data_IF_314552669834
#
_entry.id   IF_314552669834
#
_cell.length_a   1.000
_cell.length_b   1.000
_cell.length_c   1.000
_cell.angle_alpha   90.00
_cell.angle_beta   90.00
_cell.angle_gamma   90.00
#
_symmetry.space_group_name_H-M   'P 1'
#
loop_
_entity.id
_entity.type
_entity.pdbx_description
1 polymer ?
#
# COMPACT_ATOMS: atom_id res chain seq x y z
N UNK A 1 20.80 26.62 29.36
CA UNK A 1 19.28 26.56 29.02
C UNK A 1 19.15 26.10 27.93
N UNK A 2 18.50 24.88 27.78
CA UNK A 2 17.78 24.36 26.72
C UNK A 2 16.86 25.16 25.70
N UNK A 3 16.63 25.41 24.62
CA UNK A 3 15.59 25.90 24.22
C UNK A 3 15.35 25.25 22.40
N UNK A 4 14.42 24.55 22.26
CA UNK A 4 14.01 24.15 21.11
C UNK A 4 15.57 22.48 20.65
N UNK A 5 16.49 23.13 19.76
CA UNK A 5 17.05 22.35 19.18
C UNK A 5 18.74 23.40 19.76
N UNK A 6 18.55 24.14 20.88
CA UNK A 6 19.86 24.88 21.18
C UNK A 6 20.19 24.94 22.42
N UNK A 7 21.36 24.83 22.82
CA UNK A 7 21.81 24.95 24.49
C UNK A 7 22.53 26.30 24.19
N UNK A 8 21.79 27.11 25.16
CA UNK A 8 22.48 28.38 25.50
C UNK A 8 23.19 27.87 27.08
N UNK A 9 24.42 28.74 27.05
CA UNK A 9 25.73 28.33 27.52
C UNK A 9 26.45 30.09 27.50
N UNK A 10 26.36 30.27 29.22
CA UNK A 10 27.12 31.32 29.68
C UNK A 10 27.92 30.99 30.61
N UNK A 11 29.36 31.48 29.94
CA UNK A 11 30.48 31.00 29.92
C UNK A 11 31.24 32.27 31.31
N UNK A 12 32.15 31.50 32.00
CA UNK A 12 32.59 32.30 33.24
C UNK A 12 32.86 33.63 32.78
N UNK A 13 33.16 33.64 31.64
CA UNK A 13 34.07 35.29 31.12
C UNK A 13 32.74 36.15 30.33
N UNK A 14 31.18 35.68 31.12
CA UNK A 14 29.95 35.86 30.79
C UNK A 14 29.24 36.30 29.47
N UNK A 15 30.23 35.35 28.58
CA UNK A 15 29.98 35.48 27.17
C UNK A 15 28.89 34.34 26.60
N UNK A 16 27.91 34.57 25.62
CA UNK A 16 27.15 33.57 25.29
C UNK A 16 27.47 32.78 24.40
N UNK A 17 27.55 31.28 24.59
CA UNK A 17 28.03 30.02 23.43
C UNK A 17 26.86 29.00 23.61
N UNK A 18 26.13 29.03 21.77
CA UNK A 18 25.41 27.96 21.95
C UNK A 18 26.01 26.69 21.39
N UNK A 19 25.27 25.79 21.63
CA UNK A 19 25.62 24.11 21.41
C UNK A 19 24.41 23.51 20.76
N UNK A 20 24.18 22.25 20.23
CA UNK A 20 23.08 21.39 19.68
C UNK A 20 22.40 20.69 20.87
N UNK A 21 21.35 21.18 21.10
CA UNK A 21 20.32 20.46 22.52
C UNK A 21 20.00 19.35 21.76
N UNK A 22 19.80 18.33 22.19
CA UNK A 22 18.79 16.87 21.96
C UNK A 22 18.38 16.57 23.20
N UNK A 23 17.31 16.12 23.18
CA UNK A 23 16.53 15.66 24.20
C UNK A 23 16.99 14.68 24.80
N UNK A 24 17.29 13.53 26.39
CA UNK A 24 17.78 12.03 26.57
C UNK A 24 16.69 11.06 26.33
N UNK A 25 15.47 11.27 25.31
CA UNK A 25 14.69 10.39 24.38
C UNK A 25 14.96 10.09 22.80
N UNK A 26 16.03 11.07 22.75
CA UNK A 26 16.59 11.10 21.16
C UNK A 26 17.08 9.73 21.44
N UNK A 27 17.14 8.82 20.18
CA UNK A 27 18.15 7.92 19.80
C UNK A 27 18.81 7.90 18.55
N UNK A 28 18.80 9.86 18.20
CA UNK A 28 19.42 9.97 16.61
C UNK A 28 19.42 8.94 15.61
N UNK A 29 18.01 8.20 15.90
CA UNK A 29 17.48 7.19 14.48
C UNK A 29 17.07 7.90 13.12
N UNK A 30 17.87 8.37 12.62
CA UNK A 30 17.40 9.47 11.66
C UNK A 30 17.66 8.16 10.37
N UNK A 31 16.89 8.23 9.26
CA UNK A 31 16.25 7.76 7.67
C UNK A 31 18.09 7.26 7.38
N UNK A 32 17.64 5.14 7.16
CA UNK A 32 18.61 4.46 6.95
C UNK A 32 18.50 4.09 5.32
N UNK A 33 19.83 4.61 4.85
CA UNK A 33 20.51 4.63 3.68
C UNK A 33 19.56 3.50 2.90
N UNK A 34 19.07 2.23 3.37
CA UNK A 34 18.70 1.41 2.44
C UNK A 34 17.31 1.22 1.89
N UNK A 35 16.10 2.25 3.25
CA UNK A 35 14.95 2.58 3.26
C UNK A 35 14.39 2.84 1.63
N UNK A 36 13.61 2.69 1.49
CA UNK A 36 12.35 2.60 0.01
C UNK A 36 12.06 4.19 -0.27
N UNK A 37 13.02 5.22 0.05
CA UNK A 37 12.68 6.55 0.17
C UNK A 37 13.92 7.15 -1.57
N UNK A 38 12.89 8.39 -1.74
CA UNK A 38 13.61 9.26 -3.54
C UNK A 38 15.36 9.16 -2.68
N UNK A 39 16.04 9.04 -3.52
CA UNK A 39 17.68 8.86 -3.44
C UNK A 39 17.87 10.34 -3.27
N UNK A 40 17.20 11.49 -3.71
CA UNK A 40 17.79 12.62 -3.24
C UNK A 40 17.27 13.09 -2.00
N UNK A 41 16.70 13.05 -1.17
CA UNK A 41 16.21 12.92 0.05
C UNK A 41 17.28 11.83 1.24
N UNK A 42 17.72 11.18 0.80
CA UNK A 42 18.75 10.51 2.02
C UNK A 42 19.68 11.15 1.40
N UNK A 43 20.83 11.06 0.27
CA UNK A 43 21.67 12.16 0.30
C UNK A 43 21.82 13.36 0.60
N UNK A 44 20.97 14.28 0.54
CA UNK A 44 20.51 15.29 1.04
C UNK A 44 20.88 15.63 2.66
N UNK A 45 19.99 14.17 3.49
CA UNK A 45 19.95 14.27 5.34
C UNK A 45 21.40 14.11 5.45
N UNK A 46 22.76 14.08 5.44
CA UNK A 46 23.72 14.78 5.78
C UNK A 46 24.42 16.27 6.17
N UNK A 47 23.81 16.20 4.70
CA UNK A 47 24.45 17.96 4.28
C UNK A 47 23.19 18.99 5.63
N UNK A 48 21.88 18.99 5.35
CA UNK A 48 20.97 19.34 6.30
C UNK A 48 21.25 19.44 7.81
N UNK A 49 21.60 18.37 8.35
CA UNK A 49 22.14 17.79 9.47
C UNK A 49 23.30 18.70 9.90
N UNK A 50 24.16 18.42 9.20
CA UNK A 50 25.57 19.60 9.33
C UNK A 50 25.06 21.00 8.85
N UNK A 51 24.48 21.53 8.25
CA UNK A 51 24.52 23.24 8.19
C UNK A 51 23.46 23.18 9.66
N UNK A 52 22.82 22.47 10.03
CA UNK A 52 21.99 22.93 11.39
C UNK A 52 22.74 23.01 12.22
N UNK A 53 23.45 22.34 12.73
CA UNK A 53 25.16 22.23 13.03
C UNK A 53 25.93 23.29 13.38
N UNK A 54 26.16 23.54 11.73
CA UNK A 54 27.15 24.85 11.92
C UNK A 54 26.48 25.76 12.04
N UNK A 55 25.18 26.08 12.03
CA UNK A 55 24.56 27.25 11.98
C UNK A 55 23.99 27.79 13.21
N UNK A 56 23.98 26.58 14.25
CA UNK A 56 23.87 26.34 16.34
C UNK A 56 24.76 26.54 16.88
N UNK A 57 26.07 25.73 16.48
CA UNK A 57 27.17 25.96 17.43
C UNK A 57 27.87 27.32 17.41
N UNK A 58 28.65 27.76 18.50
CA UNK A 58 28.87 29.32 18.49
C UNK A 58 30.85 28.96 18.08
N UNK A 59 31.23 27.77 18.92
CA UNK A 59 32.63 27.65 18.82
C UNK A 59 33.36 26.89 17.69
N UNK A 60 34.66 26.76 16.72
CA UNK A 60 34.69 25.75 16.43
C UNK A 60 35.04 23.81 16.70
N UNK A 61 35.76 24.31 17.96
CA UNK A 61 36.12 23.03 18.89
C UNK A 61 34.81 22.20 19.05
N UNK A 62 33.43 22.79 19.35
CA UNK A 62 31.97 21.97 19.44
C UNK A 62 31.32 21.58 18.42
N UNK A 63 31.51 22.77 17.19
CA UNK A 63 31.09 22.44 16.05
C UNK A 63 31.97 21.00 15.17
N UNK A 64 33.46 21.01 15.50
CA UNK A 64 33.68 19.27 14.98
C UNK A 64 33.74 18.32 15.70
N UNK A 65 33.58 18.92 17.14
CA UNK A 65 32.90 17.48 17.85
C UNK A 65 31.39 16.80 17.27
N UNK A 66 30.76 17.86 17.35
CA UNK A 66 29.33 17.68 16.79
C UNK A 66 29.01 16.73 15.42
N UNK A 67 30.09 17.39 14.51
CA UNK A 67 30.01 17.11 13.22
C UNK A 67 30.59 15.22 12.91
N UNK A 68 31.98 14.91 13.82
CA UNK A 68 32.40 13.58 14.15
C UNK A 68 30.76 12.74 15.17
N UNK A 69 30.67 13.34 15.94
CA UNK A 69 29.25 12.47 16.39
C UNK A 69 28.10 12.09 15.12
N UNK A 70 27.71 13.61 14.61
CA UNK A 70 26.69 12.92 13.46
C UNK A 70 27.19 12.13 12.41
N UNK A 71 28.57 12.30 11.96
CA UNK A 71 29.51 11.20 11.14
C UNK A 71 28.65 9.82 11.94
N UNK A 72 29.48 9.30 12.98
CA UNK A 72 29.14 8.26 13.43
C UNK A 72 27.51 7.80 13.67
N UNK A 73 26.35 8.70 14.20
CA UNK A 73 24.98 8.31 14.03
C UNK A 73 24.63 7.89 12.68
N UNK A 74 25.02 8.67 11.39
CA UNK A 74 25.09 8.15 10.07
C UNK A 74 25.24 6.93 9.85
N UNK A 75 26.66 6.69 9.86
CA UNK A 75 27.42 5.46 9.65
C UNK A 75 26.13 4.48 10.51
N UNK A 76 25.86 4.56 11.72
CA UNK A 76 24.97 3.82 12.28
C UNK A 76 23.38 3.23 11.38
N UNK A 77 23.22 4.20 10.72
CA UNK A 77 22.11 4.08 9.45
C UNK A 77 22.51 3.88 8.32
N UNK A 78 23.66 3.27 8.08
CA UNK A 78 24.76 2.71 6.55
C UNK A 78 24.47 3.98 5.64
N UNK A 79 24.74 4.89 5.93
CA UNK A 79 25.27 5.95 5.02
C UNK A 79 26.84 5.54 4.49
N UNK A 80 26.78 5.71 3.34
CA UNK A 80 28.44 5.39 2.93
C UNK A 80 29.32 6.76 3.10
N UNK A 81 30.59 6.69 3.44
CA UNK A 81 31.43 7.79 4.09
C UNK A 81 31.40 8.77 3.51
N UNK A 82 31.65 8.41 1.73
CA UNK A 82 31.46 9.33 1.51
C UNK A 82 30.43 10.26 0.67
N UNK A 83 29.34 10.00 1.50
CA UNK A 83 27.68 11.14 1.02
C UNK A 83 28.10 11.30 2.51
N UNK A 84 28.51 10.78 3.11
CA UNK A 84 28.21 11.80 4.56
C UNK A 84 29.47 12.53 4.53
N UNK A 85 30.79 12.64 4.11
CA UNK A 85 31.81 13.46 4.01
C UNK A 85 31.70 14.21 3.46
N UNK A 86 31.04 14.40 1.71
CA UNK A 86 30.45 15.23 1.14
C UNK A 86 29.25 15.84 1.84
N UNK A 87 28.71 15.19 2.22
CA UNK A 87 27.20 16.20 2.84
C UNK A 87 28.05 17.23 3.74
N UNK A 88 28.92 17.16 4.47
CA UNK A 88 29.28 17.78 5.63
C UNK A 88 30.36 18.75 4.89
N UNK A 89 31.09 18.50 4.03
CA UNK A 89 32.53 19.61 3.38
C UNK A 89 31.01 20.49 2.85
N UNK A 90 30.21 19.83 2.04
CA UNK A 90 29.06 21.12 1.55
C UNK A 90 28.37 22.18 2.61
N UNK A 91 28.01 21.67 3.39
CA UNK A 91 27.93 22.66 4.26
C UNK A 91 28.57 23.30 4.62
N UNK A 92 30.34 22.69 5.31
CA UNK A 92 30.67 23.91 5.95
C UNK A 92 31.25 25.28 4.88
N UNK A 93 31.89 24.30 3.40
CA UNK A 93 31.98 25.37 2.30
C UNK A 93 30.50 26.61 2.17
N UNK A 94 29.35 25.94 2.27
CA UNK A 94 27.80 27.03 2.40
C UNK A 94 28.11 28.14 4.19
N UNK A 95 29.07 27.64 5.22
CA UNK A 95 28.97 28.25 6.63
C UNK A 95 27.46 28.42 6.79
N UNK A 96 27.51 28.99 8.01
CA UNK A 96 25.94 29.69 8.51
C UNK A 96 25.12 30.32 7.39
N UNK A 97 23.76 30.53 7.78
CA UNK A 97 22.97 31.03 7.19
C UNK A 97 23.00 32.47 7.27
N UNK A 98 23.84 33.72 6.90
CA UNK A 98 23.62 34.41 7.44
C UNK A 98 21.93 35.59 7.06
N UNK A 99 21.80 36.11 8.13
CA UNK A 99 20.26 36.88 7.93
C UNK A 99 19.82 37.74 7.19
N UNK A 100 21.38 38.30 6.91
CA UNK A 100 20.57 39.54 6.15
C UNK A 100 20.44 39.15 4.78
N UNK A 101 21.04 37.69 4.47
CA UNK A 101 20.68 37.72 2.77
C UNK A 101 18.66 37.06 2.81
N UNK A 102 18.30 36.51 3.96
CA UNK A 102 17.02 35.74 3.89
C UNK A 102 16.49 37.59 3.82
N UNK A 103 16.38 38.25 4.04
CA UNK A 103 15.76 39.84 4.53
C UNK A 103 15.67 39.98 2.82
N UNK A 104 16.74 40.36 2.46
CA UNK A 104 16.53 40.53 0.76
C UNK A 104 15.80 39.59 -0.01
N UNK A 105 14.89 38.33 0.26
CA UNK A 105 14.36 37.59 -0.58
C UNK A 105 12.70 38.00 -0.05
N UNK A 106 12.83 38.35 0.78
CA UNK A 106 11.29 38.80 1.41
C UNK A 106 10.41 39.82 1.27
N UNK A 107 10.89 40.57 0.11
CA UNK A 107 10.11 41.28 -0.93
C UNK A 107 8.83 40.79 -1.83
N UNK A 108 7.91 41.57 -1.91
CA UNK A 108 7.06 40.61 -2.41
C UNK A 108 7.11 40.07 -3.59
N UNK A 109 8.32 39.44 -4.10
CA UNK A 109 8.82 38.49 -5.56
C UNK A 109 8.51 37.18 -4.58
N UNK A 110 8.74 36.68 -3.44
CA UNK A 110 8.46 35.55 -2.71
C UNK A 110 7.39 35.06 -2.78
N UNK A 111 6.48 35.55 -2.35
CA UNK A 111 5.04 35.57 -2.29
C UNK A 111 4.55 35.28 -3.91
N UNK A 112 5.00 36.12 -4.91
CA UNK A 112 4.43 35.92 -6.26
C UNK A 112 5.03 34.74 -6.54
N UNK A 113 6.10 34.41 -6.19
CA UNK A 113 6.73 32.80 -6.88
C UNK A 113 5.96 31.42 -6.45
N UNK A 114 5.45 31.48 -5.16
CA UNK A 114 4.82 30.27 -4.52
C UNK A 114 3.48 30.20 -5.71
N UNK A 115 2.60 31.46 -6.16
CA UNK A 115 1.61 31.24 -6.88
C UNK A 115 2.33 30.73 -8.32
N UNK A 116 3.59 30.65 -8.59
CA UNK A 116 4.22 30.19 -9.63
C UNK A 116 4.58 28.84 -10.12
N UNK A 117 4.00 27.76 -8.56
CA UNK A 117 4.91 26.29 -8.76
C UNK A 117 3.33 25.61 -8.59
N UNK A 118 3.57 25.04 -9.66
CA UNK A 118 2.90 23.41 -9.34
C UNK A 118 3.23 22.16 -9.61
N UNK A 119 3.07 21.73 -8.07
CA UNK A 119 3.62 20.44 -7.86
C UNK A 119 3.09 19.38 -8.43
N UNK A 120 3.63 18.38 -9.23
CA UNK A 120 3.20 17.23 -9.71
C UNK A 120 3.50 16.47 -9.00
N UNK A 121 2.42 15.56 -7.94
CA UNK A 121 3.03 14.97 -7.24
C UNK A 121 2.66 13.49 -7.69
N UNK A 122 3.59 12.88 -7.42
CA UNK A 122 3.35 11.21 -7.69
C UNK A 122 3.98 10.39 -6.49
N UNK A 123 3.37 9.29 -5.90
CA UNK A 123 4.02 8.02 -5.25
C UNK A 123 5.59 7.22 -5.19
N UNK A 124 6.21 8.08 -4.55
CA UNK A 124 7.82 6.99 -4.74
C UNK A 124 7.15 5.40 -4.95
N UNK A 125 8.00 4.84 -5.97
CA UNK A 125 8.40 3.47 -6.18
C UNK A 125 9.39 3.59 -6.79
N UNK A 126 10.27 2.23 -6.81
CA UNK A 126 11.85 2.16 -7.20
C UNK A 126 11.77 1.96 -8.70
N UNK A 127 10.58 0.74 -8.81
CA UNK A 127 10.34 0.10 -9.92
C UNK A 127 9.65 1.38 -10.95
N UNK A 128 8.91 2.20 -10.42
CA UNK A 128 8.52 2.87 -11.82
C UNK A 128 9.47 3.79 -12.21
N UNK A 129 9.01 4.02 -13.80
CA UNK A 129 9.58 4.95 -14.80
C UNK A 129 9.68 6.69 -14.26
N UNK A 130 10.45 6.74 -15.21
CA UNK A 130 10.39 8.66 -14.89
C UNK A 130 9.09 9.19 -15.57
N UNK A 131 8.13 9.18 -14.56
CA UNK A 131 6.66 9.86 -15.24
C UNK A 131 6.62 11.26 -15.35
N UNK A 132 7.92 11.80 -14.92
CA UNK A 132 7.76 13.46 -15.19
C UNK A 132 8.52 13.85 -15.85
N UNK A 133 9.49 12.93 -16.63
CA UNK A 133 9.84 13.53 -18.52
C UNK A 133 8.76 13.37 -19.10
N UNK A 134 7.45 12.23 -19.02
CA UNK A 134 6.44 12.65 -19.96
C UNK A 134 5.65 13.37 -19.47
N UNK A 135 5.57 13.90 -18.32
CA UNK A 135 4.90 15.23 -17.84
C UNK A 135 5.45 16.27 -19.04
N UNK A 136 6.73 16.59 -18.61
CA UNK A 136 7.39 17.88 -19.58
C UNK A 136 6.95 17.94 -20.64
N UNK A 137 6.86 16.51 -21.77
CA UNK A 137 6.62 16.37 -23.20
C UNK A 137 4.61 17.05 -23.24
N UNK A 138 4.08 16.32 -22.10
CA UNK A 138 2.71 17.14 -22.00
C UNK A 138 2.54 18.49 -21.81
N UNK A 139 3.40 19.06 -20.79
CA UNK A 139 3.41 20.52 -20.38
C UNK A 139 4.16 21.12 -21.81
N UNK A 140 4.83 20.84 -22.39
CA UNK A 140 4.93 21.61 -23.91
C UNK A 140 4.18 21.43 -24.74
N UNK A 141 3.05 20.37 -24.78
CA UNK A 141 1.92 20.16 -25.64
C UNK A 141 0.91 21.42 -25.13
N UNK A 142 0.79 20.95 -24.04
CA UNK A 142 -0.37 22.14 -23.01
C UNK A 142 -0.22 23.54 -23.53
N UNK A 143 0.81 23.79 -23.63
CA UNK A 143 1.61 25.19 -24.22
C UNK A 143 0.72 25.52 -25.48
N UNK A 144 0.67 24.48 -26.82
CA UNK A 144 0.15 24.56 -27.92
C UNK A 144 -1.31 25.09 -27.71
N UNK A 145 -2.08 25.01 -26.54
CA UNK A 145 -3.24 25.02 -27.13
C UNK A 145 -3.17 26.92 -26.25
N UNK A 146 -3.83 27.72 -27.26
CA UNK A 146 -3.99 29.13 -26.43
C UNK A 146 -4.92 28.98 -25.04
N UNK A 147 -5.93 28.16 -25.10
CA UNK A 147 -6.91 28.28 -23.52
C UNK A 147 -5.61 27.71 -22.59
N UNK A 148 -4.96 26.63 -22.55
CA UNK A 148 -4.51 26.29 -21.56
C UNK A 148 -2.97 26.72 -21.26
N UNK A 149 -2.42 27.68 -22.45
CA UNK A 149 -1.13 28.56 -22.26
C UNK A 149 -1.60 29.70 -21.03
N UNK A 150 -3.46 30.11 -21.51
CA UNK A 150 -3.50 31.21 -20.54
C UNK A 150 -3.53 30.76 -18.78
N UNK A 151 -3.81 29.31 -19.02
CA UNK A 151 -3.92 28.81 -17.86
C UNK A 151 -2.68 28.37 -16.67
N UNK A 152 -1.45 27.86 -17.48
CA UNK A 152 -0.25 27.63 -16.85
C UNK A 152 0.41 28.93 -16.89
N UNK A 153 0.33 29.94 -17.87
CA UNK A 153 1.03 31.12 -17.64
C UNK A 153 2.50 30.74 -17.43
N UNK A 154 3.76 31.24 -16.89
CA UNK A 154 4.85 31.43 -16.50
C UNK A 154 5.03 30.37 -15.19
N UNK A 155 4.29 29.80 -15.10
CA UNK A 155 3.95 28.42 -13.89
C UNK A 155 4.88 27.06 -14.19
N UNK A 156 5.70 26.89 -13.11
CA UNK A 156 6.75 25.81 -13.10
C UNK A 156 6.50 25.06 -12.66
N UNK A 157 6.65 23.75 -13.25
CA UNK A 157 6.24 22.65 -12.82
C UNK A 157 7.39 21.58 -11.97
N UNK A 158 7.20 21.51 -10.87
CA UNK A 158 7.76 20.40 -9.86
C UNK A 158 7.61 19.08 -9.57
N UNK A 159 8.87 18.32 -9.98
CA UNK A 159 8.82 16.90 -9.67
C UNK A 159 8.22 16.54 -7.70
N UNK A 160 7.08 16.19 -7.29
CA UNK A 160 7.44 16.14 -5.52
C UNK A 160 6.83 14.83 -5.86
N UNK A 161 7.34 13.69 -4.68
CA UNK A 161 7.13 12.09 -4.18
C UNK A 161 6.66 12.27 -3.07
N UNK A 162 5.59 11.73 -2.98
CA UNK A 162 5.24 10.83 -2.06
C UNK A 162 5.55 9.75 -1.28
N UNK A 163 6.11 9.67 -0.37
CA UNK A 163 6.68 8.41 0.32
C UNK A 163 4.87 7.51 0.16
N UNK A 164 5.34 6.23 0.03
CA UNK A 164 4.39 4.78 0.14
C UNK A 164 3.90 4.57 1.39
N UNK A 165 2.60 3.81 1.37
CA UNK A 165 2.65 3.69 2.49
C UNK A 165 3.54 2.12 2.71
N UNK A 166 3.60 2.46 4.46
CA UNK A 166 4.15 1.52 5.02
C UNK A 166 3.43 0.31 5.56
N UNK A 167 3.77 -0.95 6.15
CA UNK A 167 2.70 -1.94 5.78
C UNK A 167 1.62 -1.59 7.13
N UNK A 168 2.25 -1.11 8.11
CA UNK A 168 1.25 -0.58 9.34
C UNK A 168 0.27 0.21 9.27
N UNK A 169 0.80 1.40 7.51
CA UNK A 169 -0.68 2.16 7.28
C UNK A 169 -1.64 1.36 6.12
N UNK A 170 -1.12 0.34 5.99
CA UNK A 170 -1.36 -0.32 5.21
C UNK A 170 -2.99 -1.33 5.95
N UNK A 171 -2.56 -1.99 7.20
CA UNK A 171 -3.01 -3.12 7.78
C UNK A 171 -3.57 -2.18 9.16
N UNK A 172 -3.48 -0.50 9.58
CA UNK A 172 -3.97 0.28 10.49
C UNK A 172 -4.56 1.27 9.52
N UNK A 173 -5.87 1.18 9.55
CA UNK A 173 -7.21 2.30 8.97
C UNK A 173 -7.71 3.19 9.84
N UNK A 174 -7.18 4.11 10.13
CA UNK A 174 -7.87 5.22 11.42
C UNK A 174 -9.34 5.25 11.32
N UNK A 175 -10.34 4.59 9.75
CA UNK A 175 -11.30 4.48 9.64
C UNK A 175 -11.90 3.11 10.11
N UNK A 176 -12.69 2.51 10.87
CA UNK A 176 -13.39 1.37 10.64
C UNK A 176 -14.36 1.85 9.68
N UNK A 177 -15.18 1.16 9.00
CA UNK A 177 -15.98 1.24 7.96
C UNK A 177 -16.80 -0.44 8.28
N UNK A 178 -17.13 -0.45 9.57
CA UNK A 178 -18.20 -1.89 9.35
C UNK A 178 -19.54 -1.19 9.58
N UNK A 179 -20.37 -1.57 8.44
CA UNK A 179 -21.38 -1.25 8.07
C UNK A 179 -22.08 -3.10 8.87
N UNK A 180 -22.33 -3.07 9.96
CA UNK A 180 -22.96 -4.28 10.79
C UNK A 180 -23.96 -4.96 9.95
N UNK A 181 -24.18 -5.01 8.41
CA UNK A 181 -24.75 -5.87 7.75
C UNK A 181 -23.89 -7.21 8.18
N UNK A 182 -25.07 -8.33 8.53
CA UNK A 182 -24.49 -10.00 8.14
C UNK A 182 -24.74 -9.96 7.25
N UNK A 183 -23.46 -10.56 6.27
CA UNK A 183 -23.14 -11.14 5.07
C UNK A 183 -23.93 -12.01 4.46
N UNK A 184 -25.25 -11.83 3.74
CA UNK A 184 -25.93 -13.24 3.73
C UNK A 184 -26.03 -13.76 2.28
N UNK A 185 -26.22 -15.09 1.51
CA UNK A 185 -26.40 -15.14 0.96
C UNK A 185 -27.58 -15.81 0.45
N UNK A 186 -27.81 -14.47 -0.97
CA UNK A 186 -29.39 -14.62 -1.41
C UNK A 186 -29.39 -15.30 -2.88
N UNK A 187 -30.62 -15.91 -3.52
CA UNK A 187 -30.97 -16.36 -4.91
C UNK A 187 -30.99 -15.30 -5.60
N UNK A 188 -30.90 -14.80 -6.52
CA UNK A 188 -31.51 -13.60 -7.50
C UNK A 188 -32.78 -13.49 -7.86
N UNK A 189 -32.97 -13.08 -8.42
CA UNK A 189 -34.61 -12.54 -8.93
C UNK A 189 -35.45 -13.50 -9.27
N UNK A 190 -34.38 -13.65 -10.23
CA UNK A 190 -34.73 -14.25 -11.75
C UNK A 190 -35.28 -15.64 -11.78
N UNK A 191 -36.76 -15.85 -12.12
CA UNK A 191 -37.55 -17.14 -11.69
C UNK A 191 -37.27 -18.10 -12.36
N UNK A 192 -36.62 -18.42 -13.75
CA UNK A 192 -35.45 -19.39 -14.40
C UNK A 192 -34.33 -19.47 -14.02
N UNK A 193 -33.69 -19.01 -12.63
CA UNK A 193 -32.76 -19.59 -12.36
C UNK A 193 -31.92 -20.99 -12.14
N UNK A 194 -31.81 -21.68 -13.12
CA UNK A 194 -31.12 -22.97 -12.55
C UNK A 194 -30.19 -23.22 -11.23
N UNK A 195 -29.70 -22.04 -10.92
CA UNK A 195 -28.97 -22.26 -10.24
C UNK A 195 -29.95 -21.93 -8.47
N UNK A 196 -30.86 -21.18 -8.52
CA UNK A 196 -31.24 -20.95 -7.14
C UNK A 196 -32.20 -22.20 -6.54
N UNK A 197 -32.96 -23.11 -7.01
CA UNK A 197 -33.48 -23.72 -6.32
C UNK A 197 -32.39 -24.68 -5.49
N UNK A 198 -31.15 -24.58 -6.09
CA UNK A 198 -30.52 -25.62 -5.16
C UNK A 198 -29.17 -24.90 -4.22
N UNK A 199 -29.11 -23.12 -4.42
CA UNK A 199 -28.30 -22.68 -3.74
C UNK A 199 -29.07 -22.46 -2.34
N UNK A 200 -28.11 -22.66 -1.00
CA UNK A 200 -28.72 -22.54 0.02
C UNK A 200 -28.24 -21.40 0.38
N UNK A 201 -29.38 -20.82 0.85
CA UNK A 201 -30.00 -19.30 1.61
C UNK A 201 -29.87 -19.12 2.67
N UNK A 202 -28.26 -18.90 3.15
CA UNK A 202 -27.57 -18.87 4.68
C UNK A 202 -26.63 -18.13 4.57
N UNK A 203 -26.47 -17.35 5.90
CA UNK A 203 -24.88 -17.07 6.29
C UNK A 203 -23.93 -17.62 6.51
N UNK A 204 -24.24 -19.52 7.14
CA UNK A 204 -23.17 -20.25 7.01
C UNK A 204 -23.22 -21.46 7.18
N UNK A 205 -22.81 -22.60 7.24
CA UNK A 205 -22.94 -24.17 7.18
C UNK A 205 -22.12 -25.06 7.72
N UNK A 206 -22.63 -25.68 8.53
CA UNK A 206 -22.08 -26.91 8.50
C UNK A 206 -21.89 -28.16 7.10
N UNK A 207 -20.25 -28.41 7.13
CA UNK A 207 -20.01 -29.61 6.72
C UNK A 207 -19.78 -30.83 7.16
N UNK A 208 -19.92 -32.37 6.45
CA UNK A 208 -19.68 -33.48 7.23
C UNK A 208 -19.10 -33.60 7.89
N UNK A 209 -17.86 -33.38 7.86
CA UNK A 209 -16.39 -33.48 8.57
C UNK A 209 -16.80 -31.89 9.96
N UNK A 210 -17.98 -31.67 10.17
CA UNK A 210 -17.97 -31.11 11.56
C UNK A 210 -17.37 -29.99 11.20
N UNK A 211 -16.80 -28.83 9.87
CA UNK A 211 -16.20 -27.81 9.95
C UNK A 211 -17.62 -26.76 9.86
N UNK A 212 -17.34 -26.11 10.25
CA UNK A 212 -18.53 -24.77 10.31
C UNK A 212 -17.71 -23.30 9.54
N UNK A 213 -18.79 -22.86 8.32
CA UNK A 213 -18.18 -21.51 7.71
C UNK A 213 -19.44 -20.67 7.88
N UNK A 214 -18.76 -19.66 7.95
CA UNK A 214 -19.82 -18.72 7.65
C UNK A 214 -19.20 -17.83 6.93
N UNK A 215 -20.09 -17.00 6.15
CA UNK A 215 -19.81 -16.03 4.64
C UNK A 215 -19.13 -14.77 5.20
N UNK A 216 -18.60 -13.82 4.68
CA UNK A 216 -18.15 -12.55 5.10
C UNK A 216 -18.37 -11.74 4.22
N UNK A 217 -19.50 -11.93 2.78
CA UNK A 217 -19.82 -11.20 1.84
C UNK A 217 -21.22 -11.38 1.19
N UNK A 218 -21.58 -10.37 0.96
CA UNK A 218 -23.05 -10.68 0.35
C UNK A 218 -22.76 -11.34 -0.93
N UNK A 219 -23.24 -12.87 -1.59
CA UNK A 219 -23.21 -13.64 -2.47
C UNK A 219 -24.40 -13.77 -2.57
N UNK A 220 -24.99 -14.25 -4.54
CA UNK A 220 -25.53 -14.57 -5.31
C UNK A 220 -25.17 -15.74 -6.15
N UNK A 221 -26.79 -15.99 -6.46
CA UNK A 221 -25.49 -16.92 -8.13
C UNK A 221 -25.74 -16.39 -9.41
N UNK A 222 -25.66 -14.83 -9.31
CA UNK A 222 -25.09 -13.80 -10.17
C UNK A 222 -23.28 -13.88 -10.19
N UNK A 223 -23.37 -13.80 -8.65
CA UNK A 223 -21.68 -13.73 -8.31
C UNK A 223 -20.87 -13.93 -9.30
N UNK A 224 -19.83 -13.29 -9.31
CA UNK A 224 -18.58 -13.59 -10.30
C UNK A 224 -17.06 -14.28 -9.66
N UNK A 225 -15.81 -14.65 -10.13
CA UNK A 225 -14.81 -14.67 -9.42
C UNK A 225 -14.94 -15.26 -7.80
N UNK A 226 -15.82 -16.62 -8.01
CA UNK A 226 -16.10 -16.75 -6.62
C UNK A 226 -15.28 -18.54 -6.11
N UNK A 227 -15.22 -18.88 -5.15
CA UNK A 227 -14.81 -19.95 -4.62
C UNK A 227 -16.50 -20.52 -3.85
N UNK A 228 -16.68 -21.59 -4.68
CA UNK A 228 -18.23 -22.43 -4.04
C UNK A 228 -17.84 -23.76 -2.99
N UNK A 229 -18.35 -24.12 -2.57
CA UNK A 229 -19.18 -25.61 -2.09
C UNK A 229 -20.33 -26.57 -2.87
N UNK A 230 -19.82 -27.64 -3.55
CA UNK A 230 -21.47 -28.46 -3.46
C UNK A 230 -21.35 -29.56 -2.74
N UNK A 231 -22.55 -30.03 -2.53
CA UNK A 231 -23.04 -30.52 -1.15
C UNK A 231 -23.81 -31.66 -2.13
N UNK A 232 -23.57 -33.06 -2.01
CA UNK A 232 -24.38 -34.10 -2.40
C UNK A 232 -25.12 -34.45 -1.31
N UNK A 233 -26.90 -34.30 -2.18
CA UNK A 233 -27.76 -34.18 -1.77
C UNK A 233 -28.22 -35.53 -0.84
N UNK A 234 -27.30 -36.60 -1.14
CA UNK A 234 -27.77 -37.87 -0.87
C UNK A 234 -26.44 -38.06 0.64
N UNK A 235 -25.56 -38.18 0.63
CA UNK A 235 -24.72 -38.50 1.70
C UNK A 235 -23.09 -37.24 2.12
N UNK A 236 -24.02 -36.05 2.08
CA UNK A 236 -23.21 -34.80 1.97
C UNK A 236 -22.16 -34.69 1.99
N UNK A 237 -21.39 -35.61 1.25
CA UNK A 237 -20.08 -35.26 1.13
C UNK A 237 -20.06 -34.07 -0.32
N UNK A 238 -18.68 -33.01 0.24
CA UNK A 238 -18.71 -31.61 -0.43
C UNK A 238 -17.38 -31.79 -1.39
N UNK A 239 -17.46 -30.76 -2.09
CA UNK A 239 -16.30 -30.28 -3.05
C UNK A 239 -16.35 -29.08 -3.28
N UNK A 240 -15.07 -28.45 -3.12
CA UNK A 240 -14.81 -26.71 -3.02
C UNK A 240 -14.25 -26.10 -4.72
N UNK A 241 -14.76 -25.71 -5.06
CA UNK A 241 -14.38 -25.24 -6.41
C UNK A 241 -14.41 -24.11 -6.81
N UNK A 242 -13.34 -23.35 -7.52
CA UNK A 242 -13.38 -21.95 -8.32
C UNK A 242 -14.41 -21.62 -9.56
N UNK A 243 -14.41 -20.64 -9.18
CA UNK A 243 -15.03 -20.17 -10.93
C UNK A 243 -14.34 -18.78 -11.19
N UNK A 244 -14.00 -18.52 -12.83
CA UNK A 244 -13.94 -16.87 -13.14
C UNK A 244 -15.53 -16.53 -13.42
N UNK A 245 -15.92 -16.81 -14.26
CA UNK A 245 -17.93 -16.45 -14.55
C UNK A 245 -18.51 -16.40 -13.11
N UNK A 246 -19.67 -16.00 -13.74
CA UNK A 246 -20.80 -15.82 -13.12
C UNK A 246 -21.16 -17.31 -12.11
N UNK A 247 -21.34 -17.43 -10.72
CA UNK A 247 -21.77 -18.85 -10.06
C UNK A 247 -22.67 -19.67 -11.20
N UNK A 248 -23.94 -19.27 -11.22
CA UNK A 248 -24.87 -19.97 -12.36
C UNK A 248 -24.05 -20.53 -13.56
N UNK A 249 -23.54 -19.92 -14.25
CA UNK A 249 -22.71 -20.29 -15.33
C UNK A 249 -22.08 -22.13 -15.21
N UNK A 250 -21.19 -21.80 -14.14
CA UNK A 250 -20.83 -22.74 -13.45
C UNK A 250 -21.26 -24.39 -13.18
N UNK A 251 -22.61 -23.47 -12.38
CA UNK A 251 -23.71 -24.58 -12.40
C UNK A 251 -24.40 -25.08 -13.12
N UNK A 252 -24.18 -24.81 -14.45
CA UNK A 252 -24.68 -25.41 -15.69
C UNK A 252 -23.50 -26.35 -16.21
N UNK A 253 -22.43 -25.70 -16.13
CA UNK A 253 -21.55 -26.85 -16.32
C UNK A 253 -21.52 -28.15 -15.94
N UNK A 254 -21.64 -28.10 -14.76
CA UNK A 254 -21.71 -29.23 -13.30
C UNK A 254 -22.73 -29.92 -13.82
N UNK A 255 -24.14 -29.55 -13.76
CA UNK A 255 -24.97 -30.47 -14.66
C UNK A 255 -24.91 -31.01 -15.47
N UNK A 256 -24.27 -30.44 -16.18
CA UNK A 256 -23.83 -31.08 -17.51
C UNK A 256 -22.97 -32.37 -17.87
N UNK A 257 -22.01 -32.18 -17.04
CA UNK A 257 -20.79 -33.02 -16.88
C UNK A 257 -21.67 -34.03 -15.55
N UNK A 258 -22.34 -33.72 -15.20
CA UNK A 258 -23.17 -34.71 -13.92
C UNK A 258 -23.57 -35.50 -15.30
N UNK A 259 -24.73 -35.22 -15.87
CA UNK A 259 -25.30 -36.17 -16.77
C UNK A 259 -25.03 -36.90 -18.03
N UNK A 260 -23.77 -36.18 -18.25
CA UNK A 260 -23.43 -37.00 -19.59
C UNK A 260 -21.59 -37.76 -18.91
N UNK A 261 -21.22 -38.86 -18.96
CA UNK A 261 -20.52 -39.63 -18.86
C UNK A 261 -19.17 -39.13 -19.80
N UNK A 262 -19.56 -38.88 -20.90
CA UNK A 262 -18.82 -38.43 -21.63
C UNK A 262 -18.06 -37.06 -21.46
N UNK A 263 -18.69 -36.66 -20.89
CA UNK A 263 -18.55 -35.40 -20.27
C UNK A 263 -17.68 -35.19 -19.13
N UNK A 264 -18.03 -35.81 -18.15
CA UNK A 264 -17.25 -36.09 -16.69
C UNK A 264 -15.77 -35.89 -16.57
N UNK A 265 -15.26 -34.30 -16.00
CA UNK A 265 -14.06 -34.34 -16.27
C UNK A 265 -13.38 -34.15 -15.12
N UNK A 266 -14.37 -34.49 -13.63
CA UNK A 266 -14.38 -34.05 -11.82
C UNK A 266 -14.46 -35.04 -11.48
N UNK A 267 -14.11 -35.49 -10.56
CA UNK A 267 -14.61 -36.69 -9.84
C UNK A 267 -15.83 -36.34 -8.39
N UNK A 268 -15.99 -35.15 -8.53
CA UNK A 268 -17.57 -34.86 -7.85
C UNK A 268 -18.39 -34.32 -8.63
N UNK A 269 -18.10 -34.65 -9.71
CA UNK A 269 -19.68 -34.75 -10.87
C UNK A 269 -20.02 -36.61 -11.24
N UNK A 270 -19.37 -36.77 -11.01
CA UNK A 270 -19.01 -38.93 -10.92
C UNK A 270 -19.82 -39.09 -9.65
N UNK A 271 -19.67 -38.32 -8.88
CA UNK A 271 -20.00 -39.09 -7.07
C UNK A 271 -21.62 -38.43 -7.37
N UNK A 272 -21.60 -37.08 -7.74
CA UNK A 272 -23.29 -36.42 -7.76
C UNK A 272 -24.41 -37.58 -8.95
N UNK A 273 -23.56 -37.72 -9.88
CA UNK A 273 -24.64 -38.77 -10.67
C UNK A 273 -24.78 -40.05 -10.30
N UNK A 274 -23.70 -40.83 -9.49
CA UNK A 274 -23.88 -42.54 -9.28
C UNK A 274 -24.60 -42.21 -7.34
N UNK A 275 -24.14 -41.24 -6.93
CA UNK A 275 -24.46 -41.11 -5.39
C UNK A 275 -25.99 -40.65 -5.37
N UNK A 276 -26.43 -39.44 -6.13
CA UNK A 276 -27.68 -38.61 -6.12
C UNK A 276 -28.64 -37.98 -6.93
N UNK A 277 -28.11 -38.85 -7.86
CA UNK A 277 -28.96 -38.93 -9.36
C UNK A 277 -28.63 -37.53 -9.70
N UNK A 278 -27.66 -36.72 -9.99
CA UNK A 278 -27.28 -35.63 -10.17
C UNK A 278 -27.55 -34.52 -9.51
N UNK A 279 -28.00 -34.48 -8.28
CA UNK A 279 -29.01 -33.71 -7.43
C UNK A 279 -27.54 -33.45 -6.52
N UNK A 280 -27.08 -32.08 -6.39
CA UNK A 280 -26.07 -31.54 -5.13
C UNK A 280 -26.58 -29.65 -4.69
N UNK A 281 -26.35 -29.65 -3.38
CA UNK A 281 -26.67 -28.49 -2.99
C UNK A 281 -25.56 -27.33 -3.28
N UNK A 282 -25.80 -25.87 -3.59
CA UNK A 282 -24.77 -25.28 -3.41
C UNK A 282 -24.14 -24.28 -2.36
N UNK A 283 -23.18 -23.60 -2.18
CA UNK A 283 -23.14 -22.78 -0.98
C UNK A 283 -21.65 -21.72 -1.64
N UNK A 284 -22.01 -20.74 -1.97
CA UNK A 284 -20.24 -19.59 -2.11
C UNK A 284 -19.67 -19.36 -1.16
N UNK A 285 -18.84 -19.81 -1.11
CA UNK A 285 -17.79 -19.54 0.51
C UNK A 285 -17.12 -18.14 0.07
N UNK A 286 -16.37 -17.70 -1.18
CA UNK A 286 -15.64 -16.54 -1.14
C UNK A 286 -15.65 -15.95 -2.19
N UNK A 287 -16.25 -14.91 -2.20
CA UNK A 287 -16.28 -13.63 -3.59
C UNK A 287 -14.45 -12.91 -3.73
N UNK A 288 -13.27 -13.18 -4.48
CA UNK A 288 -12.39 -12.68 -4.59
C UNK A 288 -12.77 -11.30 -5.41
N UNK A 289 -13.03 -9.97 -4.78
CA UNK A 289 -12.89 -8.66 -5.32
C UNK A 289 -11.91 -8.04 -6.42
N UNK A 290 -11.03 -8.84 -6.55
CA UNK A 290 -10.21 -8.02 -7.38
C UNK A 290 -9.72 -9.22 -8.99
N UNK A 291 -9.76 -8.77 -9.78
CA UNK A 291 -9.86 -9.73 -11.21
C UNK A 291 -8.38 -10.05 -11.04
N UNK A 292 -7.85 -11.43 -10.56
CA UNK A 292 -6.23 -11.89 -10.25
C UNK A 292 -6.99 -13.33 -10.07
N UNK A 293 -6.19 -14.28 -11.33
CA UNK A 293 -6.54 -15.37 -11.57
C UNK A 293 -5.55 -16.24 -10.16
N UNK A 294 -4.65 -16.11 -10.40
CA UNK A 294 -3.63 -16.35 -9.30
C UNK A 294 -4.02 -16.76 -8.09
N UNK A 295 -4.11 -15.13 -7.94
CA UNK A 295 -5.54 -14.79 -6.59
C UNK A 295 -6.71 -15.78 -6.02
N UNK A 296 -7.23 -16.23 -6.98
CA UNK A 296 -8.30 -16.68 -7.02
C UNK A 296 -7.91 -18.38 -6.77
N UNK A 297 -6.97 -18.55 -7.49
CA UNK A 297 -6.38 -20.25 -7.60
C UNK A 297 -5.58 -20.62 -6.09
N UNK A 298 -5.22 -19.43 -5.64
CA UNK A 298 -4.62 -19.54 -4.12
C UNK A 298 -5.55 -19.34 -2.98
N UNK A 299 -6.67 -18.67 -3.44
CA UNK A 299 -7.90 -19.05 -2.57
C UNK A 299 -8.45 -20.17 -2.38
N UNK A 300 -8.99 -20.73 -3.38
CA UNK A 300 -9.63 -22.18 -4.15
C UNK A 300 -8.39 -23.15 -2.87
N UNK A 301 -7.28 -23.43 -3.39
CA UNK A 301 -6.57 -24.65 -2.30
C UNK A 301 -6.29 -24.10 -0.84
N UNK A 302 -6.36 -22.69 -0.34
CA UNK A 302 -6.22 -22.41 1.03
C UNK A 302 -7.83 -22.98 1.45
N UNK A 303 -8.84 -22.75 0.40
CA UNK A 303 -9.96 -23.22 1.43
C UNK A 303 -10.07 -24.79 0.99
N UNK A 304 -9.56 -25.59 -0.01
CA UNK A 304 -9.39 -27.24 0.14
C UNK A 304 -8.73 -27.47 0.91
N UNK A 305 -7.59 -26.62 1.94
CA UNK A 305 -7.00 -26.99 3.27
C UNK A 305 -7.25 -26.82 4.13
N UNK A 306 -8.36 -25.68 4.00
CA UNK A 306 -9.03 -25.65 5.76
C UNK A 306 -10.34 -26.44 5.60
N UNK A 307 -11.14 -26.64 4.34
CA UNK A 307 -12.11 -27.41 4.70
C UNK A 307 -11.82 -28.90 4.83
N UNK A 308 -11.38 -29.80 4.01
CA UNK A 308 -10.53 -30.74 4.16
C UNK A 308 -12.12 -31.84 3.48
N UNK A 309 -12.73 -30.98 2.17
CA UNK A 309 -13.53 -31.66 0.99
C UNK A 309 -12.98 -33.13 0.99
N UNK A 310 -14.02 -34.39 0.71
CA UNK A 310 -13.83 -35.26 0.63
C UNK A 310 -13.56 -35.66 -1.03
N UNK A 311 -14.33 -34.45 -1.72
CA UNK A 311 -14.61 -34.97 -3.49
C UNK A 311 -13.55 -34.17 -4.14
N UNK A 312 -12.50 -33.56 -3.38
CA UNK A 312 -11.62 -32.84 -3.94
C UNK A 312 -10.08 -33.50 -4.12
N UNK A 313 -10.28 -34.78 -3.55
CA UNK A 313 -8.99 -35.94 -3.48
C UNK A 313 -9.06 -36.43 -5.26
N UNK A 314 -7.60 -36.93 -6.02
CA UNK A 314 -7.78 -37.15 -6.96
C UNK A 314 -8.32 -38.59 -7.20
#
# INVERSE_FOLDING_TARGET
>A
MPFLDILVIITEDNEIVTDIFSKDTDTHMYLNFYSNHPKHVKLNIPFNLASRIITITSTDILRNKRLEELKAYLKKQHYPEQVINYGIQKALTKGPIVTESRRSETTEESSNNLNKIIPFVTTYNPRDYDIFSFMRQIETNLHKSERMDKVLQKKKIINSKRQSKSLKRYLTSSKFDFNETVPIVKKCTDKRCMTCPNLIEESSIYFKNGKHFTVRQNMSCKSSNVIYSLICSNCEEFYVGETKNELRTRMTLHRQQTNHEDLTLIRANDHFHRCSNGRFKIFPLYMVNRQNDFLRRKKEELFINILNPGLNDK
#
